data_IF_424293617806
#
_entry.id   IF_424293617806
#
_cell.length_a   1.000
_cell.length_b   1.000
_cell.length_c   1.000
_cell.angle_alpha   90.00
_cell.angle_beta   90.00
_cell.angle_gamma   90.00
#
_symmetry.space_group_name_H-M   'P 1'
#
loop_
_entity.id
_entity.type
_entity.pdbx_description
1 polymer ?
#
# COMPACT_ATOMS: atom_id res chain seq x y z
N UNK A 1 7.61 13.67 16.88
CA UNK A 1 6.15 14.40 16.27
C UNK A 1 4.83 14.46 17.53
N UNK A 2 4.40 13.16 18.70
CA UNK A 2 3.21 13.47 19.60
C UNK A 2 4.29 13.99 20.97
N UNK A 3 5.56 13.87 20.93
CA UNK A 3 6.36 14.48 21.98
C UNK A 3 6.36 16.22 21.81
N UNK A 4 6.23 16.55 20.73
CA UNK A 4 6.61 17.94 20.38
C UNK A 4 4.89 18.87 20.38
N UNK A 5 3.99 18.11 20.46
CA UNK A 5 3.27 18.74 19.92
C UNK A 5 1.79 18.22 21.06
N UNK A 6 1.92 17.72 21.76
CA UNK A 6 0.93 17.45 22.90
C UNK A 6 0.91 18.83 24.07
N UNK A 7 2.62 18.62 24.47
CA UNK A 7 2.67 19.90 25.58
C UNK A 7 1.49 21.18 24.93
N UNK A 8 1.65 21.52 23.45
CA UNK A 8 1.61 22.75 22.82
C UNK A 8 0.09 22.60 22.85
N UNK A 9 -0.71 21.09 22.79
CA UNK A 9 -2.12 21.10 22.78
C UNK A 9 -2.79 21.35 23.94
N UNK A 10 -1.94 20.84 24.91
CA UNK A 10 -2.62 21.05 26.66
C UNK A 10 -2.30 22.18 26.75
N UNK A 11 -1.02 22.80 26.67
CA UNK A 11 -1.17 24.20 26.90
C UNK A 11 -2.68 25.50 26.14
N UNK A 12 -2.84 25.07 25.28
CA UNK A 12 -3.87 25.71 24.71
C UNK A 12 -5.04 25.81 24.77
N UNK A 13 -5.61 24.27 25.34
CA UNK A 13 -6.29 23.81 25.07
C UNK A 13 -6.93 24.29 26.98
N UNK A 14 -5.69 23.97 27.92
CA UNK A 14 -5.86 23.53 29.47
C UNK A 14 -6.21 22.02 29.63
N UNK A 15 -6.71 21.05 28.61
CA UNK A 15 -6.48 19.72 28.96
C UNK A 15 -4.91 19.26 29.72
N UNK A 16 -5.07 17.80 30.26
CA UNK A 16 -3.77 17.85 30.79
C UNK A 16 -3.02 16.93 29.86
N UNK A 17 -1.51 16.84 29.75
CA UNK A 17 -0.56 16.24 29.16
C UNK A 17 -1.44 14.87 28.68
N UNK A 18 -1.54 14.00 29.41
CA UNK A 18 -1.88 12.27 29.41
C UNK A 18 -3.04 12.47 28.10
N UNK A 19 -4.33 13.09 28.42
CA UNK A 19 -5.44 14.10 27.57
C UNK A 19 -5.30 14.07 26.42
N UNK A 20 -3.63 15.03 26.43
CA UNK A 20 -3.35 15.75 25.06
C UNK A 20 -2.62 14.26 24.12
N UNK A 21 -1.62 13.65 24.56
CA UNK A 21 -0.85 12.44 24.47
C UNK A 21 -2.23 12.00 24.07
N UNK A 22 -3.25 11.24 24.45
CA UNK A 22 -4.36 10.13 24.10
C UNK A 22 -5.17 10.72 22.92
N UNK A 23 -5.32 12.05 22.81
CA UNK A 23 -6.56 12.07 21.97
C UNK A 23 -5.20 12.46 20.46
N UNK A 24 -3.88 12.70 20.55
CA UNK A 24 -3.37 12.71 19.48
C UNK A 24 -3.02 11.76 18.79
N UNK A 25 -2.86 10.24 19.63
CA UNK A 25 -2.74 9.11 19.19
C UNK A 25 -3.76 8.51 18.61
N UNK A 26 -5.05 8.92 19.15
CA UNK A 26 -6.55 9.16 18.60
C UNK A 26 -6.30 9.10 17.00
N UNK A 27 -6.05 10.81 16.76
CA UNK A 27 -6.26 11.20 15.80
C UNK A 27 -5.02 11.12 14.71
N UNK A 28 -3.80 11.21 15.13
CA UNK A 28 -2.80 11.20 14.48
C UNK A 28 -2.68 10.55 12.65
N UNK A 29 -3.74 8.73 13.62
CA UNK A 29 -3.55 7.95 12.61
C UNK A 29 -4.75 8.18 11.36
N UNK A 30 -5.95 8.99 11.75
CA UNK A 30 -7.17 9.58 10.72
C UNK A 30 -6.45 10.42 9.74
N UNK A 31 -5.72 11.67 10.60
CA UNK A 31 -5.06 12.33 9.28
C UNK A 31 -3.97 11.48 8.96
N UNK A 32 -3.39 10.55 9.08
CA UNK A 32 -2.05 9.71 8.06
C UNK A 32 -2.93 9.25 7.10
N UNK A 33 -3.91 8.58 7.32
CA UNK A 33 -4.94 7.70 6.52
C UNK A 33 -5.70 8.65 5.20
N UNK A 34 -6.12 10.05 5.80
CA UNK A 34 -6.76 10.92 5.19
C UNK A 34 -5.72 11.65 3.82
N UNK A 35 -4.58 11.64 4.63
CA UNK A 35 -3.77 12.35 4.00
C UNK A 35 -3.20 11.47 2.84
N UNK A 36 -2.91 10.51 2.73
CA UNK A 36 -2.39 9.31 2.09
C UNK A 36 -3.50 9.38 0.79
N UNK A 37 -4.74 9.13 1.22
CA UNK A 37 -6.08 9.11 0.07
C UNK A 37 -5.77 10.65 -0.63
N UNK A 38 -5.41 11.56 -0.26
CA UNK A 38 -5.37 13.02 -0.71
C UNK A 38 -3.98 13.30 -1.62
N UNK A 39 -2.81 12.57 -1.13
CA UNK A 39 -2.04 12.53 -2.03
C UNK A 39 -2.15 11.56 -3.10
N UNK A 40 -2.79 10.54 -2.98
CA UNK A 40 -2.83 9.29 -3.79
C UNK A 40 -4.06 9.97 -5.15
N UNK A 41 -5.04 10.66 -4.79
CA UNK A 41 -6.17 11.57 -5.34
C UNK A 41 -5.37 12.52 -5.98
N UNK A 42 -4.46 13.14 -5.85
CA UNK A 42 -4.02 14.46 -6.73
C UNK A 42 -3.00 14.36 -7.86
N UNK A 43 -2.36 12.69 -6.91
CA UNK A 43 -1.59 12.16 -8.32
C UNK A 43 -1.85 11.11 -9.32
N UNK A 44 -2.55 10.62 -8.96
CA UNK A 44 -3.61 9.38 -9.25
C UNK A 44 -4.83 9.55 -10.16
N UNK A 45 -5.86 10.18 -9.27
CA UNK A 45 -7.08 10.18 -9.24
C UNK A 45 -7.85 10.82 -10.47
N UNK A 46 -7.42 11.65 -11.51
CA UNK A 46 -7.55 11.79 -12.48
C UNK A 46 -7.47 10.67 -13.42
N UNK A 47 -6.52 9.62 -13.61
CA UNK A 47 -6.35 8.75 -14.50
C UNK A 47 -7.03 7.39 -13.87
N UNK A 48 -6.74 7.23 -12.74
CA UNK A 48 -8.06 6.15 -11.82
C UNK A 48 -9.14 6.13 -12.32
N UNK A 49 -10.11 7.20 -12.16
CA UNK A 49 -11.32 7.58 -12.27
C UNK A 49 -11.88 7.28 -13.76
N UNK A 50 -10.93 7.83 -14.84
CA UNK A 50 -10.78 7.54 -16.59
C UNK A 50 -11.02 5.99 -16.36
N UNK A 51 -10.44 5.04 -15.87
CA UNK A 51 -9.93 4.14 -16.30
C UNK A 51 -10.71 2.82 -15.42
N UNK A 52 -11.39 3.27 -14.23
CA UNK A 52 -12.01 2.28 -13.47
C UNK A 52 -13.08 3.15 -12.95
N UNK A 53 -13.42 4.16 -13.44
CA UNK A 53 -14.68 4.76 -13.18
C UNK A 53 -14.75 5.31 -11.38
N UNK A 54 -15.47 6.38 -11.28
CA UNK A 54 -15.72 7.14 -9.56
C UNK A 54 -16.10 6.36 -8.84
N UNK A 55 -17.09 5.52 -9.07
CA UNK A 55 -17.64 4.17 -7.79
C UNK A 55 -16.59 3.63 -7.26
N UNK A 56 -15.96 2.95 -8.06
CA UNK A 56 -14.69 2.07 -7.91
C UNK A 56 -13.72 2.57 -6.66
N UNK A 57 -13.54 3.75 -7.48
CA UNK A 57 -12.48 4.94 -6.73
C UNK A 57 -12.82 5.31 -5.35
N UNK A 58 -14.39 5.93 -5.40
CA UNK A 58 -14.61 6.39 -4.30
C UNK A 58 -14.64 5.15 -2.64
N UNK A 59 -15.14 4.04 -3.37
CA UNK A 59 -15.32 2.71 -2.31
C UNK A 59 -13.77 2.46 -2.34
N UNK A 60 -12.88 2.55 -3.24
CA UNK A 60 -11.07 2.23 -2.24
C UNK A 60 -10.70 2.79 -1.55
N UNK A 61 -11.15 4.08 -1.39
CA UNK A 61 -10.94 5.50 -0.85
C UNK A 61 -11.80 5.27 0.64
N UNK A 62 -12.88 5.09 0.56
CA UNK A 62 -13.58 4.97 1.84
C UNK A 62 -13.06 3.25 2.35
N UNK A 63 -12.81 2.64 2.05
CA UNK A 63 -11.80 1.70 2.40
C UNK A 63 -10.91 1.83 3.33
N UNK A 64 -10.01 2.51 2.89
CA UNK A 64 -8.95 3.17 3.20
C UNK A 64 -9.15 4.41 4.83
N UNK A 65 -9.51 4.99 4.33
CA UNK A 65 -10.28 5.87 5.48
C UNK A 65 -11.20 5.45 6.55
N UNK A 66 -12.27 4.18 6.13
CA UNK A 66 -12.48 3.31 7.58
C UNK A 66 -11.79 2.63 7.71
N UNK A 67 -10.47 2.18 7.36
CA UNK A 67 -9.85 1.23 8.40
C UNK A 67 -9.06 1.68 9.31
N UNK A 68 -9.21 0.51 10.31
CA UNK A 68 -8.56 0.80 11.65
C UNK A 68 -7.08 0.86 11.74
N UNK A 69 -6.94 1.18 12.93
CA UNK A 69 -5.71 1.98 13.02
C UNK A 69 -4.86 0.58 12.79
N UNK A 70 -5.04 -0.79 13.94
CA UNK A 70 -4.13 -1.46 13.68
C UNK A 70 -3.89 -2.27 12.37
N UNK A 71 -5.01 -2.38 11.35
CA UNK A 71 -5.33 -2.54 10.33
C UNK A 71 -4.10 -1.72 9.36
N UNK A 72 -4.64 -0.70 9.56
CA UNK A 72 -3.61 0.52 8.37
C UNK A 72 -2.16 0.29 8.78
N UNK A 73 -1.68 0.12 10.33
CA UNK A 73 -0.18 -0.38 10.55
C UNK A 73 0.25 -1.39 9.76
N UNK A 74 -0.43 -2.81 10.07
CA UNK A 74 -0.24 -3.81 9.29
C UNK A 74 -0.12 -3.92 7.85
N UNK A 75 -0.91 -2.94 7.20
CA UNK A 75 -0.88 -2.85 5.80
C UNK A 75 0.72 -2.00 5.46
N UNK A 76 0.75 -1.08 6.19
CA UNK A 76 2.18 -0.36 5.66
C UNK A 76 3.56 -1.60 6.15
N UNK A 77 3.45 -2.16 7.19
CA UNK A 77 4.38 -2.94 7.67
C UNK A 77 4.47 -4.00 6.54
N UNK A 78 3.33 -4.29 5.96
CA UNK A 78 3.44 -5.28 4.86
C UNK A 78 4.03 -4.87 3.40
N UNK A 79 3.16 -3.62 3.26
CA UNK A 79 3.90 -2.61 2.40
C UNK A 79 5.83 -2.92 2.16
N UNK A 80 6.53 -2.74 3.86
CA UNK A 80 7.94 -2.49 3.54
C UNK A 80 8.40 -3.99 3.23
N UNK A 81 7.64 -5.09 4.18
CA UNK A 81 7.95 -6.61 4.12
C UNK A 81 8.23 -6.61 2.22
N UNK A 82 7.13 -6.46 1.60
CA UNK A 82 6.74 -6.95 -0.02
C UNK A 82 8.62 -6.02 -0.68
N UNK A 83 8.81 -4.92 -0.20
CA UNK A 83 10.06 -4.55 -0.77
C UNK A 83 11.44 -5.55 -0.54
N UNK A 84 10.96 -6.10 0.66
CA UNK A 84 12.40 -6.81 1.18
C UNK A 84 12.15 -8.41 0.58
N UNK A 85 11.11 -8.78 0.96
CA UNK A 85 10.80 -9.94 0.20
C UNK A 85 11.10 -10.19 -1.74
N UNK A 86 11.03 -9.60 -2.46
CA UNK A 86 10.78 -8.72 -3.84
C UNK A 86 12.86 -9.07 -4.04
N UNK A 87 13.45 -8.24 -3.04
CA UNK A 87 15.19 -8.08 -3.41
C UNK A 87 15.60 -9.88 -2.62
N UNK A 88 14.82 -10.16 -1.80
CA UNK A 88 15.57 -12.00 -1.92
C UNK A 88 14.44 -12.80 -3.19
N UNK A 89 13.80 -12.69 -3.14
CA UNK A 89 13.53 -13.56 -4.61
C UNK A 89 14.19 -13.28 -5.40
N UNK A 90 14.25 -12.01 -6.26
CA UNK A 90 15.23 -11.23 -7.22
C UNK A 90 16.59 -11.92 -6.96
N UNK A 91 17.37 -12.08 -5.79
CA UNK A 91 18.66 -12.64 -5.59
C UNK A 91 18.50 -14.56 -6.34
N UNK A 92 17.35 -14.89 -5.85
CA UNK A 92 17.20 -15.86 -6.49
C UNK A 92 17.14 -16.25 -8.07
N UNK A 93 16.42 -15.33 -8.40
CA UNK A 93 16.70 -15.46 -9.68
C UNK A 93 15.55 -16.11 -10.60
N UNK A 94 14.86 -16.66 -10.11
CA UNK A 94 13.94 -17.34 -10.61
C UNK A 94 12.24 -16.94 -10.04
N UNK A 95 11.35 -16.57 -10.74
CA UNK A 95 9.74 -16.26 -10.57
C UNK A 95 9.21 -17.36 -10.15
N UNK A 96 9.59 -18.27 -10.33
CA UNK A 96 8.54 -19.59 -10.28
C UNK A 96 9.00 -20.28 -8.70
N UNK A 97 10.57 -19.95 -8.18
CA UNK A 97 10.84 -20.22 -6.77
C UNK A 97 9.51 -20.01 -5.95
N UNK A 98 10.08 -20.74 -4.35
CA UNK A 98 9.08 -20.76 -3.11
C UNK A 98 9.04 -18.96 -2.97
N UNK A 99 10.38 -18.02 -2.73
CA UNK A 99 10.67 -17.21 -2.41
C UNK A 99 9.93 -16.39 -3.18
N UNK A 100 9.63 -16.33 -4.47
CA UNK A 100 8.78 -15.33 -5.70
C UNK A 100 6.79 -15.72 -5.10
N UNK A 101 7.15 -16.99 -5.22
CA UNK A 101 5.47 -17.28 -4.58
C UNK A 101 5.12 -16.60 -3.19
N UNK A 102 5.92 -16.60 -2.57
CA UNK A 102 5.62 -15.99 -0.73
C UNK A 102 5.59 -14.24 -1.53
N UNK A 103 6.49 -13.66 -2.26
CA UNK A 103 6.66 -12.73 -2.56
C UNK A 103 4.70 -11.77 -3.02
N UNK A 104 4.56 -13.24 -4.26
CA UNK A 104 2.98 -13.00 -4.81
C UNK A 104 1.76 -12.91 -3.39
N UNK A 105 2.35 -14.07 -2.89
CA UNK A 105 1.16 -13.73 -1.42
C UNK A 105 0.67 -12.63 -0.85
N UNK A 106 2.21 -12.35 -0.48
CA UNK A 106 2.35 -10.64 0.27
C UNK A 106 1.71 -9.90 -0.56
N UNK A 107 1.85 -9.95 -2.15
CA UNK A 107 1.17 -8.31 -2.84
C UNK A 107 0.26 -8.77 -2.65
N UNK A 108 -0.51 -10.00 -3.25
CA UNK A 108 -1.81 -9.89 -3.47
C UNK A 108 -2.88 -9.71 -2.44
N UNK A 109 -2.09 -9.87 -0.69
CA UNK A 109 -2.79 -9.26 -0.05
C UNK A 109 -2.76 -7.69 0.41
N UNK A 110 -1.91 -7.33 0.11
CA UNK A 110 -1.68 -6.02 0.07
C UNK A 110 -2.66 -5.01 -0.82
N UNK A 111 -2.53 -5.82 -2.05
CA UNK A 111 -3.63 -5.16 -2.77
C UNK A 111 -5.08 -5.06 -2.46
N UNK A 112 -5.69 -6.64 -1.61
CA UNK A 112 -6.96 -6.93 -0.82
C UNK A 112 -7.07 -5.60 -0.16
N UNK A 113 -6.04 -5.84 1.02
CA UNK A 113 -6.17 -4.69 2.07
C UNK A 113 -6.49 -3.48 1.36
N UNK A 114 -5.85 -2.87 0.53
CA UNK A 114 -6.06 -1.46 -0.33
C UNK A 114 -7.57 -1.12 -0.97
N UNK A 115 -8.39 -2.19 -1.28
CA UNK A 115 -9.59 -2.25 -2.50
C UNK A 115 -10.62 -2.95 -1.43
N UNK A 116 -10.53 -3.44 -0.44
CA UNK A 116 -11.42 -4.17 0.41
C UNK A 116 -12.02 -5.57 0.29
N UNK A 117 -11.58 -6.28 -0.96
CA UNK A 117 -11.74 -7.00 -1.28
C UNK A 117 -10.98 -7.80 -1.83
N UNK A 118 -10.60 -9.19 -1.83
CA UNK A 118 -9.52 -10.07 -2.79
C UNK A 118 -10.13 -10.00 -4.42
N UNK A 119 -8.48 -9.61 -4.68
CA UNK A 119 -8.81 -9.38 -6.50
C UNK A 119 -9.30 -10.84 -7.09
N UNK A 120 -9.82 -10.35 -8.22
CA UNK A 120 -10.20 -11.63 -8.66
C UNK A 120 -8.99 -11.98 -9.52
N UNK A 121 -8.81 -12.83 -10.22
CA UNK A 121 -6.95 -13.13 -11.28
C UNK A 121 -7.05 -12.40 -12.04
N UNK A 122 -7.91 -12.06 -13.13
CA UNK A 122 -8.13 -10.99 -14.17
C UNK A 122 -7.35 -9.92 -13.88
N UNK A 123 -8.35 -9.48 -13.05
CA UNK A 123 -8.00 -7.59 -12.44
C UNK A 123 -6.41 -7.84 -12.04
N UNK A 124 -6.16 -8.30 -10.91
CA UNK A 124 -4.74 -8.66 -10.48
C UNK A 124 -4.08 -8.62 -11.34
N UNK A 125 -4.13 -9.50 -12.56
CA UNK A 125 -2.98 -10.11 -13.83
C UNK A 125 -2.79 -8.46 -14.53
N UNK A 126 -4.16 -7.92 -14.55
CA UNK A 126 -4.36 -6.59 -15.47
C UNK A 126 -3.43 -5.42 -14.54
N UNK A 127 -4.01 -5.72 -13.07
CA UNK A 127 -2.87 -3.95 -12.23
C UNK A 127 -0.92 -4.76 -12.30
N UNK A 128 -0.88 -5.68 -12.61
CA UNK A 128 0.68 -5.72 -12.45
C UNK A 128 1.36 -5.66 -13.81
N UNK A 129 0.48 -6.09 -14.89
CA UNK A 129 1.00 -5.81 -16.27
C UNK A 129 0.67 -4.02 -16.43
N UNK A 130 0.06 -3.30 -15.51
CA UNK A 130 -0.23 -1.93 -15.66
C UNK A 130 1.17 -1.17 -14.82
N UNK A 131 1.64 -1.69 -13.82
CA UNK A 131 3.28 -1.25 -13.48
C UNK A 131 4.23 -1.29 -14.31
N UNK A 132 4.21 -2.33 -15.57
CA UNK A 132 5.42 -2.39 -16.74
C UNK A 132 5.00 -1.13 -17.53
N UNK A 133 3.70 -0.61 -17.55
CA UNK A 133 3.11 0.43 -18.52
C UNK A 133 3.44 1.62 -17.89
N UNK A 134 3.50 1.36 -16.73
CA UNK A 134 3.55 3.30 -15.93
C UNK A 134 5.01 3.80 -15.17
N UNK A 135 5.92 4.09 -15.82
CA UNK A 135 7.16 4.35 -15.31
C UNK A 135 7.70 5.24 -13.57
N UNK A 136 6.44 5.13 -12.97
CA UNK A 136 6.01 5.34 -11.45
C UNK A 136 6.21 4.75 -10.83
N UNK A 137 5.39 3.43 -11.36
CA UNK A 137 5.07 1.93 -10.88
C UNK A 137 6.81 1.48 -10.99
N UNK A 138 7.56 1.46 -11.99
CA UNK A 138 8.38 0.71 -12.49
C UNK A 138 9.58 1.27 -11.45
N UNK A 139 9.53 2.62 -11.39
CA UNK A 139 10.78 3.54 -10.12
C UNK A 139 10.02 2.69 -8.97
N UNK A 140 8.91 2.74 -8.47
CA UNK A 140 8.61 2.45 -7.10
C UNK A 140 8.94 0.85 -6.94
N UNK A 141 9.38 0.27 -7.48
CA UNK A 141 9.99 -1.07 -7.05
C UNK A 141 11.41 -1.48 -7.69
N UNK A 142 11.24 -0.86 -8.66
CA UNK A 142 12.99 -0.91 -9.13
C UNK A 142 14.44 -0.02 -8.05
N UNK A 143 13.88 1.06 -7.80
CA UNK A 143 14.56 2.04 -7.12
C UNK A 143 15.35 1.57 -5.52
N UNK A 144 14.38 0.80 -4.80
CA UNK A 144 14.53 0.09 -4.11
C UNK A 144 15.18 -1.45 -3.64
N UNK A 145 14.85 -2.13 -4.35
CA UNK A 145 15.19 -3.34 -5.18
C UNK A 145 15.91 -3.70 -5.83
N UNK A 146 16.44 -2.54 -7.08
CA UNK A 146 17.60 -2.75 -8.13
C UNK A 146 16.36 -2.78 -9.27
N UNK A 147 17.03 -3.09 -10.78
CA UNK A 147 16.68 -2.46 -12.19
C UNK A 147 16.73 -3.81 -12.21
N UNK A 148 14.59 -3.95 -12.97
CA UNK A 148 14.55 -5.03 -13.03
C UNK A 148 13.32 -5.87 -12.19
N UNK A 149 13.22 -5.11 -11.27
CA UNK A 149 12.71 -5.39 -9.76
C UNK A 149 10.75 -5.96 -10.01
N UNK A 150 10.55 -4.67 -10.88
CA UNK A 150 8.89 -4.49 -11.41
C UNK A 150 9.05 -5.81 -12.68
N UNK A 151 9.62 -5.79 -13.37
CA UNK A 151 9.71 -7.09 -14.59
C UNK A 151 9.46 -8.51 -14.00
N UNK A 152 10.38 -8.09 -12.71
CA UNK A 152 10.17 -9.91 -11.57
C UNK A 152 9.17 -10.47 -11.21
N UNK A 153 8.90 -8.97 -10.39
CA UNK A 153 7.35 -8.86 -9.79
C UNK A 153 6.30 -9.66 -10.31
N UNK A 154 6.07 -9.11 -12.04
CA UNK A 154 4.70 -9.63 -12.57
C UNK A 154 4.76 -10.89 -13.35
N UNK A 155 6.49 -11.39 -13.63
CA UNK A 155 7.12 -12.52 -14.19
C UNK A 155 6.48 -13.37 -13.05
N UNK A 156 6.86 -12.95 -11.71
CA UNK A 156 6.49 -14.16 -10.43
C UNK A 156 4.57 -13.80 -10.29
N UNK A 157 3.91 -12.91 -10.40
CA UNK A 157 2.66 -13.16 -10.62
C UNK A 157 1.82 -14.01 -11.61
N UNK A 158 2.44 -13.47 -12.78
CA UNK A 158 2.05 -14.72 -13.98
C UNK A 158 1.98 -16.10 -13.90
N UNK A 159 3.29 -16.50 -13.38
CA UNK A 159 3.61 -17.77 -13.17
C UNK A 159 2.50 -18.27 -12.05
N UNK A 160 2.37 -17.60 -11.12
CA UNK A 160 1.74 -17.77 -9.94
C UNK A 160 -0.16 -18.41 -10.19
N UNK A 161 -0.71 -17.36 -11.11
CA UNK A 161 -1.98 -17.16 -11.38
C UNK A 161 -2.09 -18.83 -12.62
N UNK A 162 -0.99 -18.87 -13.38
CA UNK A 162 -0.65 -20.30 -14.12
C UNK A 162 -0.81 -21.40 -13.97
N UNK A 163 -0.46 -21.89 -12.40
CA UNK A 163 -0.05 -22.97 -11.86
C UNK A 163 -1.49 -22.97 -10.98
N UNK A 164 -2.86 -22.29 -10.69
CA UNK A 164 -4.07 -21.93 -10.05
C UNK A 164 -4.79 -22.41 -11.23
#
# INVERSE_FOLDING_TARGET
MIEDCAPRLAQNTGMSLDEAVSLMGAVLPQLERWRSVQENEERYGAEARARYGNEAIDAANETLLDMDPQTWNDMKELERAILGQLSIAMGIGDPESNEAQKLVTMHRRWIALNWGCEPQDEAYLGLAHGYLADQRFVDYYDKPCGTGATTFLVQAIESSLARA
#
